data_IF_010160608667
#
_entry.id   IF_010160608667
#
_cell.length_a   1.000
_cell.length_b   1.000
_cell.length_c   1.000
_cell.angle_alpha   90.00
_cell.angle_beta   90.00
_cell.angle_gamma   90.00
#
_symmetry.space_group_name_H-M   'P 1'
#
loop_
_entity.id
_entity.type
_entity.pdbx_description
1 polymer ?
#
# COMPACT_ATOMS: atom_id res chain seq x y z
N UNK A 1 46.57 21.22 81.27
CA UNK A 1 45.22 19.87 81.31
C UNK A 1 43.97 20.48 81.03
N UNK A 2 43.73 20.17 79.77
CA UNK A 2 42.94 19.03 79.43
C UNK A 2 41.30 19.34 79.36
N UNK A 3 40.35 19.81 78.66
CA UNK A 3 40.54 18.83 77.07
C UNK A 3 38.96 19.27 76.76
N UNK A 4 38.86 19.12 75.06
CA UNK A 4 37.55 19.46 74.15
C UNK A 4 36.38 18.31 74.81
N UNK A 5 35.43 17.96 74.30
CA UNK A 5 34.94 18.34 72.91
C UNK A 5 33.66 18.51 72.55
N UNK A 6 33.26 19.15 71.54
CA UNK A 6 32.08 18.83 70.00
C UNK A 6 30.95 18.03 71.26
N UNK A 7 29.81 18.42 70.13
CA UNK A 7 28.20 17.99 69.77
C UNK A 7 27.49 18.59 69.20
N UNK A 8 27.14 18.18 68.25
CA UNK A 8 25.93 18.28 67.48
C UNK A 8 24.48 18.27 68.06
N UNK A 9 23.32 19.06 67.50
CA UNK A 9 22.29 18.44 67.37
C UNK A 9 21.28 19.03 67.35
N UNK A 10 20.11 20.09 65.97
CA UNK A 10 19.27 20.70 65.88
C UNK A 10 17.98 19.95 66.43
N UNK A 11 17.09 20.82 66.53
CA UNK A 11 15.29 20.72 67.05
C UNK A 11 15.04 20.90 66.56
N UNK A 12 14.18 19.95 66.09
CA UNK A 12 13.07 19.70 65.01
C UNK A 12 11.63 20.76 65.32
N UNK A 13 11.36 21.51 64.43
CA UNK A 13 10.19 22.88 64.72
C UNK A 13 9.26 22.15 64.37
N UNK A 14 8.02 21.46 65.44
CA UNK A 14 6.96 20.77 64.45
C UNK A 14 5.56 21.80 64.19
N UNK A 15 5.71 22.35 63.10
CA UNK A 15 4.40 23.56 62.45
C UNK A 15 3.44 22.62 62.21
N UNK A 16 2.38 23.10 63.56
CA UNK A 16 1.16 22.21 63.05
C UNK A 16 0.53 23.25 61.81
N UNK A 17 0.30 23.17 60.55
CA UNK A 17 -0.59 23.55 59.47
C UNK A 17 -1.80 22.77 59.72
N UNK A 18 -2.93 23.49 59.67
CA UNK A 18 -4.46 23.18 59.97
C UNK A 18 -4.35 22.90 58.82
N UNK A 19 -5.11 21.21 57.75
CA UNK A 19 -5.97 21.78 56.89
C UNK A 19 -7.40 22.29 56.38
N UNK A 20 -7.21 23.05 55.47
CA UNK A 20 -8.69 24.08 55.40
C UNK A 20 -9.50 23.46 54.45
N UNK A 21 -10.30 22.62 54.87
CA UNK A 21 -11.61 22.03 53.79
C UNK A 21 -12.37 23.24 53.13
N UNK A 22 -12.39 23.27 51.91
CA UNK A 22 -13.33 24.56 51.45
C UNK A 22 -15.04 23.41 51.67
N UNK A 23 -15.53 24.17 52.63
CA UNK A 23 -17.23 24.02 53.21
C UNK A 23 -17.66 23.65 51.24
N UNK A 24 -18.20 23.21 50.85
CA UNK A 24 -18.86 22.20 50.15
C UNK A 24 -20.53 22.72 50.18
N UNK A 25 -21.00 24.15 49.49
CA UNK A 25 -22.31 24.25 49.83
C UNK A 25 -23.18 23.65 48.44
N UNK A 26 -23.76 22.74 49.57
CA UNK A 26 -24.86 22.34 48.54
C UNK A 26 -26.34 23.53 48.10
N UNK A 27 -25.55 24.16 47.25
CA UNK A 27 -27.09 24.81 46.61
C UNK A 27 -28.24 23.77 45.56
N UNK A 28 -29.54 24.18 46.74
CA UNK A 28 -30.30 23.25 45.25
C UNK A 28 -31.11 24.09 44.79
N UNK A 29 -30.89 23.85 43.43
CA UNK A 29 -32.07 24.60 42.42
C UNK A 29 -32.23 24.30 41.88
N UNK A 30 -33.91 24.33 41.58
CA UNK A 30 -34.87 24.10 41.21
C UNK A 30 -34.90 23.53 39.66
N UNK A 31 -35.87 22.34 39.00
CA UNK A 31 -35.55 21.89 37.48
C UNK A 31 -36.30 23.18 37.26
N UNK A 32 -35.85 24.06 36.50
CA UNK A 32 -36.90 25.51 35.20
C UNK A 32 -36.66 25.09 34.20
N UNK A 33 -37.47 24.55 33.24
CA UNK A 33 -37.15 24.14 31.84
C UNK A 33 -36.16 24.77 31.20
N UNK A 34 -35.20 24.04 30.29
CA UNK A 34 -34.52 24.44 28.67
C UNK A 34 -33.34 25.25 28.88
N UNK A 35 -32.41 24.28 28.87
CA UNK A 35 -31.03 24.56 28.64
C UNK A 35 -30.17 23.32 28.12
N UNK A 36 -30.36 23.39 26.29
CA UNK A 36 -29.83 22.15 25.65
C UNK A 36 -28.11 22.23 26.00
N UNK A 37 -27.37 21.14 26.31
CA UNK A 37 -26.06 21.17 26.30
C UNK A 37 -25.29 21.86 25.74
N UNK A 38 -24.96 23.12 26.60
CA UNK A 38 -23.73 23.83 25.93
C UNK A 38 -22.82 23.39 25.94
N UNK A 39 -22.42 22.30 24.50
CA UNK A 39 -21.21 21.62 24.17
C UNK A 39 -20.28 23.22 24.75
N UNK A 40 -18.90 22.58 25.21
CA UNK A 40 -17.86 23.84 25.36
C UNK A 40 -17.37 23.91 24.03
N UNK A 41 -17.84 25.48 23.60
CA UNK A 41 -17.64 26.58 22.95
C UNK A 41 -15.96 27.04 22.28
N UNK A 42 -15.17 25.45 22.25
CA UNK A 42 -14.40 25.76 22.02
C UNK A 42 -14.40 26.72 20.70
N UNK A 43 -13.25 27.78 19.98
CA UNK A 43 -12.90 28.60 19.09
C UNK A 43 -12.96 27.16 17.93
N UNK A 44 -13.92 27.91 16.99
CA UNK A 44 -14.32 27.56 15.43
C UNK A 44 -13.31 27.59 14.95
N UNK A 45 -12.68 26.73 13.70
CA UNK A 45 -11.77 27.27 12.57
C UNK A 45 -12.21 27.10 11.56
N UNK A 46 -12.02 27.59 10.48
CA UNK A 46 -12.18 27.22 8.93
C UNK A 46 -11.02 26.44 8.09
N UNK A 47 -11.59 25.43 7.46
CA UNK A 47 -10.38 25.24 6.51
C UNK A 47 -10.97 25.67 4.99
N UNK A 48 -9.17 26.15 4.69
CA UNK A 48 -9.48 26.60 3.42
C UNK A 48 -8.35 26.01 2.49
N UNK A 49 -9.14 25.19 1.21
CA UNK A 49 -8.46 24.63 0.10
C UNK A 49 -9.25 25.26 -1.26
N UNK A 50 -7.92 24.83 -2.21
CA UNK A 50 -7.95 24.45 -3.82
C UNK A 50 -8.04 23.30 -4.17
N UNK A 51 -9.17 22.45 -4.97
CA UNK A 51 -9.36 21.55 -5.76
C UNK A 51 -9.20 22.01 -6.98
N UNK A 52 -7.78 21.12 -8.08
CA UNK A 52 -7.53 21.18 -9.18
C UNK A 52 -7.52 20.35 -9.70
N UNK A 53 -8.10 19.88 -11.35
CA UNK A 53 -8.30 18.93 -12.07
C UNK A 53 -7.17 19.93 -13.25
N UNK A 54 -6.05 18.73 -13.56
CA UNK A 54 -5.14 19.47 -14.68
C UNK A 54 -5.79 19.19 -16.46
N UNK A 55 -6.23 20.07 -16.89
CA UNK A 55 -6.49 20.50 -18.10
C UNK A 55 -8.18 20.06 -18.27
N UNK A 56 -8.95 20.17 -16.70
CA UNK A 56 -10.64 20.65 -17.13
C UNK A 56 -10.62 21.89 -16.32
N UNK A 57 -11.50 22.62 -16.43
CA UNK A 57 -12.61 23.93 -16.07
C UNK A 57 -13.11 23.29 -14.81
N UNK A 58 -13.12 24.01 -13.92
CA UNK A 58 -13.62 23.82 -12.70
C UNK A 58 -15.46 23.74 -12.64
N UNK A 59 -15.79 24.22 -13.30
CA UNK A 59 -17.22 24.53 -13.77
C UNK A 59 -18.12 22.98 -14.12
N UNK A 60 -16.98 22.07 -14.72
CA UNK A 60 -17.71 20.99 -15.43
C UNK A 60 -17.98 19.94 -14.19
N UNK A 61 -17.11 19.81 -13.17
CA UNK A 61 -17.17 18.52 -12.31
C UNK A 61 -17.74 19.12 -11.00
N UNK A 62 -17.41 20.32 -10.49
CA UNK A 62 -17.63 20.84 -9.21
C UNK A 62 -19.11 20.12 -8.88
N UNK A 63 -20.03 20.32 -9.83
CA UNK A 63 -21.59 20.15 -9.74
C UNK A 63 -22.17 18.55 -8.68
N UNK A 64 -20.53 17.63 -9.29
CA UNK A 64 -20.97 16.10 -8.94
C UNK A 64 -19.73 16.20 -7.63
N UNK A 65 -19.19 17.00 -6.64
CA UNK A 65 -17.99 17.19 -6.09
C UNK A 65 -18.71 17.86 -4.61
N UNK A 66 -18.01 17.09 -3.60
CA UNK A 66 -18.22 17.42 -2.18
C UNK A 66 -16.60 17.19 -1.76
N UNK A 67 -16.86 18.06 -0.26
CA UNK A 67 -15.63 18.05 0.34
C UNK A 67 -16.05 17.72 2.05
N UNK A 68 -15.34 16.44 1.96
CA UNK A 68 -15.46 15.46 3.57
C UNK A 68 -14.74 15.98 4.34
N UNK A 69 -14.91 16.12 5.39
CA UNK A 69 -13.94 15.77 6.53
C UNK A 69 -14.07 15.32 8.09
N UNK A 70 -13.91 14.19 7.93
CA UNK A 70 -13.59 12.87 8.81
C UNK A 70 -15.02 12.19 8.76
N UNK A 71 -15.14 11.58 7.42
CA UNK A 71 -15.90 10.56 6.64
C UNK A 71 -17.34 11.33 7.05
N UNK A 72 -17.36 12.12 6.62
CA UNK A 72 -19.05 13.42 6.75
C UNK A 72 -19.18 14.19 8.07
N UNK A 73 -18.49 14.02 9.09
CA UNK A 73 -18.69 14.74 10.22
C UNK A 73 -18.34 16.69 9.84
N UNK A 74 -18.21 17.05 8.86
CA UNK A 74 -17.58 18.03 8.20
C UNK A 74 -18.05 18.40 7.23
N UNK A 75 -19.12 18.48 6.07
CA UNK A 75 -19.03 18.64 4.48
C UNK A 75 -19.14 19.61 4.46
N UNK A 76 -18.48 20.58 3.01
CA UNK A 76 -18.13 21.37 2.61
C UNK A 76 -18.51 21.43 1.29
N UNK A 77 -18.66 22.69 0.52
CA UNK A 77 -18.58 22.72 -1.07
C UNK A 77 -17.76 23.15 -1.80
N UNK A 78 -17.76 23.09 -3.32
CA UNK A 78 -16.63 23.75 -4.04
C UNK A 78 -17.07 25.06 -4.32
N UNK A 79 -16.53 25.98 -4.86
CA UNK A 79 -16.70 27.15 -5.40
C UNK A 79 -16.09 26.92 -6.85
N UNK A 80 -16.83 27.90 -7.68
CA UNK A 80 -16.94 27.96 -9.12
C UNK A 80 -15.25 27.91 -9.88
N UNK A 81 -14.21 28.52 -8.81
CA UNK A 81 -13.27 28.62 -9.15
C UNK A 81 -12.58 27.05 -8.81
N UNK A 82 -12.77 26.04 -7.98
CA UNK A 82 -12.62 25.38 -7.67
C UNK A 82 -12.12 25.21 -6.16
N UNK A 83 -12.30 26.57 -5.48
CA UNK A 83 -11.58 26.43 -4.02
C UNK A 83 -13.04 26.05 -3.48
N UNK A 84 -12.86 26.24 -1.92
CA UNK A 84 -13.39 25.39 -1.15
C UNK A 84 -13.11 25.84 0.10
N UNK A 85 -14.23 25.96 1.11
CA UNK A 85 -13.98 26.67 2.57
C UNK A 85 -15.01 25.64 3.76
N UNK A 86 -14.30 24.69 4.48
CA UNK A 86 -15.55 24.18 5.16
C UNK A 86 -15.51 25.02 6.89
N UNK A 87 -16.03 25.21 7.58
CA UNK A 87 -16.84 26.22 8.88
C UNK A 87 -17.13 24.90 9.77
N UNK A 88 -16.64 25.35 10.95
CA UNK A 88 -17.17 25.09 12.35
C UNK A 88 -16.66 24.01 12.61
N UNK A 89 -14.87 23.88 12.29
CA UNK A 89 -13.91 23.00 13.11
C UNK A 89 -13.48 22.85 13.97
N UNK A 90 -13.22 22.20 14.99
CA UNK A 90 -12.25 22.34 16.75
C UNK A 90 -11.57 22.18 16.09
N UNK A 91 -10.41 22.47 17.58
CA UNK A 91 -9.00 22.41 17.21
C UNK A 91 -8.46 20.73 17.27
N UNK A 92 -8.16 20.13 16.14
CA UNK A 92 -8.20 18.55 16.03
C UNK A 92 -7.40 18.33 15.21
N UNK A 93 -7.04 16.67 14.81
CA UNK A 93 -6.80 16.62 13.52
C UNK A 93 -7.60 15.70 12.68
N UNK A 94 -7.77 16.21 11.66
CA UNK A 94 -9.18 15.67 10.52
C UNK A 94 -8.23 15.25 9.45
N UNK A 95 -8.86 14.10 8.61
CA UNK A 95 -8.57 14.01 7.17
C UNK A 95 -9.84 14.76 6.22
N UNK A 96 -9.42 15.35 5.66
CA UNK A 96 -9.82 16.45 4.19
C UNK A 96 -9.90 15.36 3.06
N UNK A 97 -10.72 15.01 2.62
CA UNK A 97 -11.18 14.64 0.82
C UNK A 97 -12.01 14.94 0.08
N UNK A 98 -11.37 15.46 -1.34
CA UNK A 98 -12.45 15.68 -1.90
C UNK A 98 -13.29 14.63 -2.73
N UNK A 99 -14.51 14.25 -2.89
CA UNK A 99 -15.59 13.31 -3.72
C UNK A 99 -15.57 13.62 -4.57
N UNK A 100 -15.31 13.19 -5.70
CA UNK A 100 -16.02 13.56 -7.10
C UNK A 100 -16.07 11.58 -7.76
N UNK A 101 -17.02 11.71 -8.39
CA UNK A 101 -17.48 10.74 -9.31
C UNK A 101 -16.65 10.74 -10.38
N UNK A 102 -16.01 11.54 -10.92
CA UNK A 102 -15.63 11.21 -12.30
C UNK A 102 -13.65 11.53 -11.90
N UNK A 103 -13.57 11.83 -10.82
CA UNK A 103 -12.02 12.57 -10.49
C UNK A 103 -11.77 11.37 -9.10
N UNK A 104 -10.38 11.45 -9.15
CA UNK A 104 -10.27 11.01 -7.73
C UNK A 104 -9.02 12.15 -7.50
N UNK A 105 -9.16 12.54 -5.73
CA UNK A 105 -8.09 12.98 -5.10
C UNK A 105 -7.77 12.36 -4.06
N UNK A 106 -6.48 13.00 -3.88
CA UNK A 106 -5.67 12.34 -2.44
C UNK A 106 -5.73 12.81 -1.22
N UNK A 107 -6.42 12.19 -0.14
CA UNK A 107 -6.89 12.60 0.88
C UNK A 107 -5.73 13.40 1.42
N UNK A 108 -5.93 14.60 2.33
CA UNK A 108 -4.90 15.06 2.79
C UNK A 108 -5.05 15.18 4.52
N UNK A 109 -4.14 15.06 5.15
CA UNK A 109 -4.79 15.21 6.80
C UNK A 109 -4.19 16.99 7.00
N UNK A 110 -5.07 17.16 7.98
CA UNK A 110 -5.07 18.77 8.40
C UNK A 110 -5.13 18.79 9.73
N UNK A 111 -3.84 18.88 10.44
CA UNK A 111 -4.06 19.68 12.12
C UNK A 111 -4.14 20.92 12.12
N UNK A 112 -5.09 21.06 13.16
CA UNK A 112 -5.65 22.51 13.66
C UNK A 112 -5.09 22.39 14.91
N UNK A 113 -4.38 23.04 15.48
CA UNK A 113 -3.64 24.12 16.76
C UNK A 113 -5.06 24.59 17.24
N UNK A 114 -5.08 24.37 19.06
CA UNK A 114 -5.78 25.50 19.66
C UNK A 114 -5.61 27.18 19.53
N UNK A 115 -4.44 27.28 19.23
CA UNK A 115 -4.33 28.56 18.67
C UNK A 115 -4.58 29.39 17.22
N UNK A 116 -5.16 28.15 16.50
CA UNK A 116 -5.89 28.43 15.39
C UNK A 116 -4.18 27.97 14.22
N UNK A 117 -3.34 28.08 13.73
CA UNK A 117 -2.41 27.49 13.54
C UNK A 117 -2.50 26.04 12.71
N UNK A 118 -2.82 26.06 11.69
CA UNK A 118 -2.67 24.69 10.78
C UNK A 118 -1.60 24.12 9.94
N UNK A 119 -1.59 22.92 9.63
CA UNK A 119 -0.55 22.14 9.47
C UNK A 119 -0.96 21.02 8.31
N UNK A 120 -0.65 20.88 7.17
CA UNK A 120 -1.50 20.15 5.80
C UNK A 120 -0.27 18.78 5.97
N UNK A 121 -0.33 17.87 5.82
CA UNK A 121 0.54 16.52 5.36
C UNK A 121 -0.45 15.46 4.98
N UNK A 122 -0.01 14.52 3.98
CA UNK A 122 -0.08 13.52 3.66
C UNK A 122 -0.31 12.50 4.63
N UNK A 123 -2.00 11.79 4.04
CA UNK A 123 -2.24 10.63 4.82
C UNK A 123 -1.44 8.98 4.65
N UNK A 124 -1.00 9.21 5.89
CA UNK A 124 -0.04 7.77 5.90
C UNK A 124 -0.98 7.18 7.53
N UNK A 125 -1.48 5.96 6.69
CA UNK A 125 -2.29 5.45 7.93
C UNK A 125 -1.43 3.88 9.03
N UNK A 126 -0.48 3.73 7.54
CA UNK A 126 0.57 2.69 8.81
C UNK A 126 1.85 3.45 9.37
N UNK A 127 2.33 4.32 9.10
CA UNK A 127 3.49 5.68 9.36
C UNK A 127 2.53 6.56 9.94
N UNK A 128 1.87 6.64 11.17
CA UNK A 128 1.17 8.21 12.00
C UNK A 128 2.74 8.97 11.74
N UNK A 129 3.78 8.26 12.16
CA UNK A 129 4.90 9.68 12.82
C UNK A 129 5.45 10.01 11.67
N UNK A 130 5.18 9.70 10.65
CA UNK A 130 5.65 10.04 9.25
C UNK A 130 5.02 11.43 8.73
N UNK A 131 5.86 12.35 9.00
CA UNK A 131 5.48 14.16 8.43
C UNK A 131 5.82 14.47 7.41
N UNK A 132 5.23 14.47 5.99
CA UNK A 132 5.72 14.98 4.54
C UNK A 132 4.61 16.09 4.61
N UNK A 133 5.47 17.20 4.87
CA UNK A 133 4.51 18.69 4.87
C UNK A 133 3.99 18.77 3.88
N UNK A 134 2.78 19.54 3.61
CA UNK A 134 2.18 20.37 2.56
C UNK A 134 1.78 21.12 3.10
N UNK A 135 2.07 22.03 1.58
CA UNK A 135 1.38 23.86 2.09
C UNK A 135 0.35 23.68 2.07
N UNK A 136 -0.09 25.22 2.57
CA UNK A 136 -1.55 25.40 3.21
C UNK A 136 -1.76 26.99 2.63
N UNK A 137 -2.76 27.34 1.72
CA UNK A 137 -3.73 26.48 2.05
C UNK A 137 -4.09 25.24 1.12
N UNK A 138 -4.89 24.47 1.30
CA UNK A 138 -4.68 22.42 0.61
C UNK A 138 -4.79 23.20 -0.77
N UNK A 139 -3.50 22.75 -1.63
CA UNK A 139 -3.58 22.38 -3.02
C UNK A 139 -3.88 20.69 -3.12
N UNK A 140 -5.19 20.30 -3.61
CA UNK A 140 -5.37 19.18 -3.80
C UNK A 140 -5.70 18.81 -5.31
N UNK A 141 -4.42 18.19 -5.60
CA UNK A 141 -4.31 18.00 -7.09
C UNK A 141 -5.40 16.63 -7.21
N UNK A 142 -5.76 16.28 -8.66
CA UNK A 142 -6.34 15.35 -8.86
C UNK A 142 -5.71 14.28 -9.07
N UNK A 143 -5.65 12.93 -9.18
CA UNK A 143 -4.97 12.00 -10.01
C UNK A 143 -5.11 11.25 -10.81
N UNK A 144 -6.01 11.32 -11.52
CA UNK A 144 -6.92 11.40 -13.13
C UNK A 144 -8.25 10.22 -12.49
N UNK A 145 -8.71 10.32 -13.40
CA UNK A 145 -10.37 9.42 -13.61
C UNK A 145 -9.82 8.18 -12.50
N UNK A 146 -10.70 7.85 -12.07
CA UNK A 146 -10.90 6.61 -11.24
C UNK A 146 -11.32 5.61 -11.95
N UNK A 147 -10.38 4.13 -12.08
CA UNK A 147 -10.74 3.01 -12.77
C UNK A 147 -11.86 2.27 -12.01
N UNK A 148 -13.29 2.28 -12.37
CA UNK A 148 -14.45 1.85 -11.74
C UNK A 148 -14.82 0.47 -12.35
N UNK A 149 -14.50 0.25 -13.61
CA UNK A 149 -14.38 -1.11 -14.51
C UNK A 149 -13.26 -1.42 -14.60
N UNK A 150 -13.46 -2.87 -14.90
CA UNK A 150 -12.20 -4.16 -15.24
C UNK A 150 -12.55 -4.23 -16.66
N UNK A 151 -11.47 -4.20 -17.35
CA UNK A 151 -11.18 -4.16 -18.88
C UNK A 151 -11.63 -5.77 -19.07
N UNK A 152 -12.68 -5.98 -19.52
CA UNK A 152 -12.34 -7.52 -20.44
C UNK A 152 -11.04 -7.88 -20.67
N UNK A 153 -11.09 -9.22 -20.87
CA UNK A 153 -9.80 -9.67 -21.23
C UNK A 153 -9.98 -10.08 -22.53
N UNK A 154 -9.22 -9.38 -23.67
CA UNK A 154 -9.47 -9.32 -24.58
C UNK A 154 -9.27 -10.81 -25.24
N UNK A 155 -9.34 -11.15 -26.33
CA UNK A 155 -8.74 -11.93 -26.78
C UNK A 155 -7.68 -11.57 -28.34
N UNK A 156 -6.50 -11.40 -27.57
CA UNK A 156 -5.37 -11.19 -28.11
C UNK A 156 -4.80 -12.31 -29.23
N UNK A 157 -4.71 -11.67 -30.77
CA UNK A 157 -3.56 -12.75 -31.72
C UNK A 157 -2.65 -12.91 -31.12
N UNK A 158 -1.94 -11.83 -30.21
CA UNK A 158 -0.30 -12.30 -29.78
C UNK A 158 -0.61 -13.54 -28.67
N UNK A 159 -1.54 -13.67 -27.85
CA UNK A 159 -1.87 -14.50 -26.05
C UNK A 159 -2.13 -15.59 -26.98
N UNK A 160 -3.27 -16.08 -28.32
CA UNK A 160 -3.03 -17.09 -28.95
C UNK A 160 -1.62 -17.47 -29.40
N UNK A 161 -1.01 -16.65 -30.21
CA UNK A 161 0.67 -16.94 -30.74
C UNK A 161 1.43 -17.53 -29.38
N UNK A 162 1.30 -16.39 -28.36
CA UNK A 162 2.18 -16.59 -27.53
C UNK A 162 1.68 -17.74 -26.03
N UNK A 163 0.49 -18.28 -26.74
CA UNK A 163 0.22 -19.55 -26.03
C UNK A 163 1.18 -20.83 -26.03
N UNK A 164 1.64 -21.31 -24.96
CA UNK A 164 3.00 -22.81 -25.29
C UNK A 164 2.39 -23.85 -26.71
N UNK A 165 1.13 -24.06 -26.29
CA UNK A 165 0.75 -24.90 -26.82
C UNK A 165 0.80 -24.75 -28.34
N UNK A 166 0.32 -23.41 -28.83
CA UNK A 166 -0.04 -23.05 -30.08
C UNK A 166 1.83 -22.95 -30.97
N UNK A 167 3.01 -22.31 -30.03
CA UNK A 167 4.08 -22.30 -30.52
C UNK A 167 4.83 -23.38 -30.65
N UNK A 168 4.57 -24.47 -29.63
CA UNK A 168 4.69 -25.61 -30.03
C UNK A 168 4.42 -26.43 -31.05
N UNK A 169 3.34 -26.46 -31.36
CA UNK A 169 2.74 -27.01 -33.04
C UNK A 169 3.16 -26.18 -34.08
N UNK A 170 3.03 -24.72 -34.59
CA UNK A 170 3.81 -24.73 -35.30
C UNK A 170 5.07 -24.14 -35.49
N UNK A 171 5.84 -24.43 -34.60
CA UNK A 171 7.12 -24.35 -34.58
C UNK A 171 7.83 -25.59 -35.35
N UNK A 172 7.47 -26.78 -35.40
CA UNK A 172 8.39 -27.71 -35.76
C UNK A 172 7.41 -27.96 -36.86
N UNK A 173 6.28 -27.48 -37.17
CA UNK A 173 5.65 -27.79 -38.67
C UNK A 173 6.41 -26.74 -39.41
N UNK A 174 7.47 -25.51 -39.29
CA UNK A 174 7.81 -25.01 -39.85
C UNK A 174 9.29 -25.37 -39.84
N UNK A 175 9.38 -25.88 -39.16
CA UNK A 175 10.77 -26.64 -39.39
C UNK A 175 11.18 -27.89 -40.63
N UNK A 176 10.00 -28.56 -40.52
CA UNK A 176 9.86 -29.91 -41.16
C UNK A 176 9.45 -29.22 -42.64
N UNK A 177 8.96 -28.25 -43.34
CA UNK A 177 8.71 -27.40 -43.99
C UNK A 177 9.62 -27.03 -44.61
N UNK A 178 11.14 -26.13 -44.10
CA UNK A 178 11.85 -24.98 -44.14
C UNK A 178 13.60 -26.29 -44.28
N UNK A 179 13.41 -27.03 -43.46
CA UNK A 179 14.41 -28.48 -43.92
C UNK A 179 14.76 -29.17 -44.77
N UNK A 180 13.24 -29.44 -45.33
CA UNK A 180 13.81 -29.96 -46.95
C UNK A 180 14.17 -29.00 -47.68
N UNK A 181 14.01 -27.59 -47.74
CA UNK A 181 14.40 -26.46 -48.77
C UNK A 181 15.35 -25.66 -48.58
N UNK A 182 16.00 -25.83 -47.15
CA UNK A 182 17.53 -25.28 -47.04
C UNK A 182 18.07 -26.12 -46.98
N UNK A 183 18.44 -28.12 -46.26
CA UNK A 183 18.89 -29.34 -46.39
C UNK A 183 18.55 -29.75 -47.67
N UNK A 184 19.30 -29.22 -48.94
CA UNK A 184 19.17 -30.22 -50.25
C UNK A 184 18.95 -31.52 -50.01
N UNK A 185 17.47 -31.92 -50.19
CA UNK A 185 17.28 -33.25 -50.09
C UNK A 185 17.85 -34.18 -51.28
N UNK A 186 18.97 -33.67 -52.16
CA UNK A 186 19.41 -33.63 -53.18
C UNK A 186 20.74 -34.73 -53.24
N UNK A 187 21.61 -34.09 -52.28
CA UNK A 187 22.82 -34.53 -51.66
C UNK A 187 23.09 -36.20 -50.95
N UNK A 188 23.74 -37.03 -51.96
CA UNK A 188 24.10 -38.14 -51.43
C UNK A 188 24.69 -38.47 -50.05
N UNK A 189 25.33 -37.55 -49.34
CA UNK A 189 26.49 -37.59 -48.51
C UNK A 189 25.60 -37.21 -46.99
N UNK A 190 24.52 -36.11 -46.93
CA UNK A 190 23.59 -35.51 -45.48
C UNK A 190 22.78 -36.49 -46.08
N UNK A 191 22.31 -37.46 -46.73
CA UNK A 191 21.24 -38.79 -46.35
C UNK A 191 21.81 -39.85 -45.77
N UNK A 192 23.34 -39.88 -46.10
CA UNK A 192 24.17 -41.17 -45.00
C UNK A 192 24.25 -40.63 -43.76
N UNK A 193 24.31 -39.49 -43.31
CA UNK A 193 24.53 -38.93 -42.27
C UNK A 193 23.38 -38.92 -41.13
N UNK A 194 21.99 -38.81 -42.17
CA UNK A 194 20.95 -38.66 -41.61
C UNK A 194 20.12 -40.10 -41.67
N UNK A 195 20.57 -41.25 -42.20
CA UNK A 195 20.08 -42.47 -42.30
C UNK A 195 21.02 -43.56 -41.05
N UNK A 196 22.47 -42.96 -40.63
CA UNK A 196 22.82 -43.13 -39.83
C UNK A 196 22.64 -42.73 -38.80
N UNK A 197 22.15 -41.62 -38.42
CA UNK A 197 21.55 -40.94 -37.24
C UNK A 197 20.30 -41.15 -37.18
N UNK A 198 19.36 -41.65 -38.35
CA UNK A 198 18.20 -42.41 -37.94
C UNK A 198 18.21 -44.01 -37.36
N UNK A 199 19.13 -44.61 -38.26
CA UNK A 199 19.33 -45.87 -38.03
C UNK A 199 19.70 -46.09 -36.76
N UNK A 200 20.73 -45.12 -35.77
CA UNK A 200 21.02 -44.79 -34.52
C UNK A 200 19.98 -44.80 -33.33
N UNK A 201 18.45 -43.98 -34.33
CA UNK A 201 17.65 -43.64 -33.04
C UNK A 201 16.34 -45.35 -33.26
N UNK A 202 16.50 -45.74 -34.33
CA UNK A 202 15.50 -46.41 -34.73
C UNK A 202 16.05 -47.97 -34.04
N UNK A 203 16.86 -48.31 -33.90
CA UNK A 203 17.94 -49.19 -33.02
C UNK A 203 17.06 -49.46 -31.18
N UNK A 204 16.42 -48.24 -31.19
CA UNK A 204 15.15 -49.37 -29.55
C UNK A 204 14.02 -48.71 -29.89
N UNK A 205 13.34 -49.84 -29.81
CA UNK A 205 11.72 -50.10 -30.10
C UNK A 205 11.32 -49.81 -28.43
N UNK A 206 11.60 -48.14 -27.77
CA UNK A 206 10.63 -47.47 -26.87
C UNK A 206 10.74 -46.18 -27.53
N UNK A 207 9.80 -45.15 -27.73
CA UNK A 207 9.58 -44.09 -28.32
C UNK A 207 11.01 -42.64 -27.65
N UNK A 208 11.64 -42.46 -27.96
CA UNK A 208 12.06 -41.01 -27.32
C UNK A 208 11.28 -39.91 -27.27
N UNK A 209 10.51 -39.91 -25.77
CA UNK A 209 9.80 -38.95 -25.29
C UNK A 209 10.65 -37.54 -25.94
N UNK A 210 10.54 -36.70 -26.50
CA UNK A 210 10.72 -35.32 -26.95
C UNK A 210 10.79 -34.57 -26.20
N UNK A 211 9.74 -34.69 -25.14
CA UNK A 211 9.72 -33.54 -23.65
C UNK A 211 11.18 -34.03 -22.79
N UNK A 212 11.99 -35.21 -22.56
CA UNK A 212 12.79 -35.06 -21.70
C UNK A 212 14.09 -34.41 -22.77
N UNK A 213 14.27 -34.28 -24.36
CA UNK A 213 15.34 -33.85 -24.86
C UNK A 213 14.98 -32.30 -24.32
N UNK A 214 13.99 -31.66 -25.04
CA UNK A 214 13.38 -30.30 -24.79
C UNK A 214 13.40 -30.13 -22.90
N UNK A 215 12.93 -30.67 -21.93
CA UNK A 215 13.31 -30.31 -21.08
C UNK A 215 14.81 -30.21 -20.08
N UNK A 216 15.75 -31.17 -20.86
CA UNK A 216 17.34 -31.00 -20.93
C UNK A 216 17.32 -29.80 -21.10
N UNK A 217 17.33 -29.15 -22.48
CA UNK A 217 17.48 -27.95 -23.21
C UNK A 217 16.48 -26.74 -22.58
N UNK A 218 15.60 -27.01 -22.17
CA UNK A 218 14.83 -25.72 -21.33
C UNK A 218 15.26 -25.81 -19.68
N UNK A 219 15.71 -26.76 -19.25
CA UNK A 219 15.73 -26.77 -17.68
C UNK A 219 17.25 -26.55 -17.54
N UNK A 220 18.07 -26.20 -18.46
CA UNK A 220 19.47 -25.98 -18.79
C UNK A 220 19.35 -24.18 -18.57
N UNK A 221 18.78 -23.64 -18.87
CA UNK A 221 18.00 -22.34 -18.19
C UNK A 221 17.91 -21.80 -17.54
N UNK A 222 17.52 -22.67 -16.56
CA UNK A 222 16.54 -22.68 -14.92
C UNK A 222 17.28 -23.21 -13.94
N UNK A 223 18.44 -23.52 -14.25
CA UNK A 223 19.16 -23.77 -12.88
C UNK A 223 20.70 -23.11 -13.18
N UNK A 224 20.74 -22.05 -12.30
CA UNK A 224 22.08 -20.99 -11.70
C UNK A 224 21.27 -21.09 -10.14
N UNK A 225 22.47 -21.45 -9.32
CA UNK A 225 22.09 -21.02 -7.97
C UNK A 225 21.65 -22.28 -7.17
N UNK A 226 21.67 -22.64 -6.25
CA UNK A 226 23.16 -23.12 -5.50
C UNK A 226 23.52 -24.30 -4.76
N UNK A 227 24.80 -24.56 -4.59
CA UNK A 227 25.51 -25.13 -3.61
C UNK A 227 24.67 -26.00 -2.48
N UNK A 228 25.60 -26.83 -2.25
CA UNK A 228 26.38 -27.11 -1.01
C UNK A 228 25.53 -28.92 -0.72
N UNK A 229 26.17 -30.08 -0.43
CA UNK A 229 27.36 -30.81 0.39
C UNK A 229 26.76 -31.83 0.86
N UNK A 230 27.27 -32.52 1.22
CA UNK A 230 28.17 -33.90 1.81
C UNK A 230 27.27 -34.18 2.80
N UNK A 231 26.52 -35.75 3.00
CA UNK A 231 27.34 -37.10 3.12
C UNK A 231 26.35 -37.75 3.90
N UNK A 232 26.73 -39.13 3.30
CA UNK A 232 26.77 -40.24 3.93
C UNK A 232 25.46 -40.71 5.33
N UNK A 233 24.82 -41.89 4.70
CA UNK A 233 25.10 -43.20 5.08
C UNK A 233 24.29 -43.48 6.27
N UNK A 234 23.30 -44.07 6.97
CA UNK A 234 23.72 -45.07 7.93
C UNK A 234 22.56 -45.40 9.18
N UNK A 235 21.17 -46.56 8.80
CA UNK A 235 21.23 -47.33 9.91
C UNK A 235 20.66 -47.19 11.36
N UNK A 236 19.44 -47.72 11.72
CA UNK A 236 19.05 -48.80 12.78
C UNK A 236 18.76 -47.42 14.32
N UNK A 237 17.77 -47.95 14.89
CA UNK A 237 17.46 -47.37 16.35
C UNK A 237 15.88 -47.16 16.93
N UNK A 238 15.07 -48.48 16.84
CA UNK A 238 13.98 -48.40 17.40
C UNK A 238 14.20 -48.55 19.51
N UNK A 239 13.58 -47.58 19.78
CA UNK A 239 14.06 -46.94 21.61
C UNK A 239 12.50 -46.81 21.73
N UNK A 240 11.89 -47.74 22.62
CA UNK A 240 10.68 -47.66 23.19
C UNK A 240 11.31 -47.64 24.71
N UNK A 241 10.26 -46.89 25.77
CA UNK A 241 10.22 -46.88 27.04
C UNK A 241 11.06 -46.00 27.53
N UNK A 242 10.79 -45.02 28.62
CA UNK A 242 10.09 -45.37 29.73
C UNK A 242 9.47 -44.33 30.34
#
# INVERSE_FOLDING_TARGET
MAAGPFGLLGTVFLLAATFQFPSRSWASETPGGGGGDAIVAGERFKIEGRAVVPGVKPQDWIAGARVLVDGEEHVGFLKTDGSFVVHDIPSGSYVVEVISPAYKFEPVRVDITSRGKMRARYVNYIKTSEVVRLPYPLQMKSSGPPSYFIKRESWGWTDFLMNPMVMMMILPLLIFVLLPKVVNTSDPDMRREMEQSMNMLNSNHELPDVSEFMTRLFSSKSSSKSTGSSSKIGKSGAGKRR
#
